data_IF_016268042345
#
_entry.id   IF_016268042345
#
_cell.length_a   1.000
_cell.length_b   1.000
_cell.length_c   1.000
_cell.angle_alpha   90.00
_cell.angle_beta   90.00
_cell.angle_gamma   90.00
#
_symmetry.space_group_name_H-M   'P 1'
#
loop_
_entity.id
_entity.type
_entity.pdbx_description
1 polymer ?
#
# COMPACT_ATOMS: atom_id res chain seq x y z
N UNK A 1 5.58 21.07 -21.67
CA UNK A 1 5.84 19.62 -22.21
C UNK A 1 5.56 18.97 -20.20
N UNK A 2 6.04 19.45 -19.28
CA UNK A 2 5.85 18.59 -17.74
C UNK A 2 5.04 18.17 -17.75
N UNK A 3 3.75 19.91 -17.81
CA UNK A 3 2.33 19.18 -17.62
C UNK A 3 1.15 17.94 -18.39
N UNK A 4 1.35 17.75 -19.50
CA UNK A 4 1.16 16.54 -19.82
C UNK A 4 1.49 15.17 -19.39
N UNK A 5 2.91 15.24 -18.73
CA UNK A 5 3.52 14.21 -18.48
C UNK A 5 3.12 13.57 -17.15
N UNK A 6 2.83 14.95 -16.51
CA UNK A 6 2.14 14.88 -15.05
C UNK A 6 0.78 14.31 -14.86
N UNK A 7 -0.38 15.13 -15.92
CA UNK A 7 -1.14 14.54 -16.24
C UNK A 7 -1.55 12.84 -16.51
N UNK A 8 -0.57 12.45 -17.30
CA UNK A 8 -0.41 11.15 -18.07
C UNK A 8 -0.37 10.10 -16.62
N UNK A 9 0.66 10.73 -16.01
CA UNK A 9 1.31 10.00 -14.47
C UNK A 9 0.27 9.76 -13.58
N UNK A 10 -0.64 11.16 -13.63
CA UNK A 10 -1.82 10.71 -12.48
C UNK A 10 -3.05 10.28 -13.18
N UNK A 11 -3.00 10.16 -14.53
CA UNK A 11 -3.77 9.46 -15.09
C UNK A 11 -3.80 8.17 -14.98
N UNK A 12 -2.51 7.19 -15.16
CA UNK A 12 -2.35 5.88 -15.29
C UNK A 12 -2.80 5.36 -14.06
N UNK A 13 -1.75 6.25 -12.73
CA UNK A 13 -2.22 5.79 -11.32
C UNK A 13 -3.50 5.91 -10.74
N UNK A 14 -4.41 7.08 -11.03
CA UNK A 14 -6.09 7.39 -10.58
C UNK A 14 -7.06 6.66 -11.03
N UNK A 15 -6.69 6.55 -12.79
CA UNK A 15 -7.67 5.58 -13.34
C UNK A 15 -8.07 4.86 -12.83
N UNK A 16 -7.20 3.23 -12.41
CA UNK A 16 -8.04 2.10 -11.66
C UNK A 16 -9.27 2.61 -10.42
N UNK A 17 -8.47 3.56 -9.96
CA UNK A 17 -8.99 4.10 -8.71
C UNK A 17 -10.65 4.55 -9.16
N UNK A 18 -10.63 4.65 -10.02
CA UNK A 18 -11.99 5.44 -10.82
C UNK A 18 -12.85 4.51 -11.40
N UNK A 19 -12.18 3.77 -12.32
CA UNK A 19 -12.79 2.87 -12.96
C UNK A 19 -13.45 1.93 -11.79
N UNK A 20 -13.08 1.27 -10.79
CA UNK A 20 -13.57 0.36 -10.12
C UNK A 20 -14.72 1.22 -8.88
N UNK A 21 -14.36 2.56 -8.50
CA UNK A 21 -15.33 3.07 -7.45
C UNK A 21 -17.08 3.39 -9.01
N UNK A 22 -16.51 3.38 -10.04
CA UNK A 22 -17.74 3.38 -11.05
C UNK A 22 -18.41 2.20 -11.75
N UNK A 23 -18.09 1.09 -11.77
CA UNK A 23 -17.75 -0.33 -12.32
C UNK A 23 -18.38 -1.28 -11.14
N UNK A 24 -17.51 -0.85 -9.46
CA UNK A 24 -18.21 -1.91 -8.76
C UNK A 24 -19.79 -1.49 -8.00
N UNK A 25 -20.36 -0.25 -8.72
CA UNK A 25 -21.57 -0.20 -8.17
C UNK A 25 -21.79 0.73 -6.57
N UNK A 26 -20.15 1.13 -6.25
CA UNK A 26 -19.89 1.62 -4.74
C UNK A 26 -20.99 2.91 -4.84
N UNK A 27 -21.06 3.67 -5.45
CA UNK A 27 -21.73 4.85 -5.80
C UNK A 27 -22.82 5.01 -5.38
N UNK A 28 -23.46 3.34 -5.64
CA UNK A 28 -25.83 3.74 -5.41
C UNK A 28 -25.48 2.86 -3.81
N UNK A 29 -24.36 2.09 -3.12
CA UNK A 29 -24.53 1.35 -1.92
C UNK A 29 -23.53 2.42 -0.75
N UNK A 30 -22.82 3.15 -1.24
CA UNK A 30 -22.08 3.69 -0.37
C UNK A 30 -22.02 4.97 -0.96
N UNK A 31 -22.38 5.58 -0.09
CA UNK A 31 -22.37 7.03 0.16
C UNK A 31 -20.37 7.41 0.27
N UNK A 32 -19.78 8.55 -0.96
CA UNK A 32 -18.54 9.16 -0.57
C UNK A 32 -17.86 9.62 0.55
N UNK A 33 -18.73 9.62 1.85
CA UNK A 33 -18.02 9.82 3.04
C UNK A 33 -17.78 8.31 3.53
N UNK A 34 -18.17 7.85 3.38
CA UNK A 34 -18.17 6.19 3.89
C UNK A 34 -16.37 5.64 3.10
N UNK A 35 -16.10 6.18 1.96
CA UNK A 35 -14.47 5.77 1.30
C UNK A 35 -13.93 7.08 2.39
N UNK A 36 -14.30 8.21 2.54
CA UNK A 36 -13.88 9.08 3.08
C UNK A 36 -13.07 8.81 4.88
N UNK A 37 -13.82 8.49 5.34
CA UNK A 37 -14.17 7.80 6.39
C UNK A 37 -12.41 6.37 6.77
N UNK A 38 -12.75 5.57 5.74
CA UNK A 38 -12.01 4.72 5.46
C UNK A 38 -10.54 5.12 4.78
N UNK A 39 -10.10 6.03 4.24
CA UNK A 39 -9.31 7.15 3.94
C UNK A 39 -8.28 7.93 5.15
N UNK A 40 -9.92 8.19 6.28
CA UNK A 40 -9.52 8.93 7.25
C UNK A 40 -8.21 7.80 8.32
N UNK A 41 -9.17 6.56 8.23
CA UNK A 41 -8.56 5.64 9.13
C UNK A 41 -7.10 4.98 8.54
N UNK A 42 -6.76 5.01 6.76
CA UNK A 42 -5.77 5.17 6.75
C UNK A 42 -4.67 6.32 7.43
N UNK A 43 -4.94 7.34 7.16
CA UNK A 43 -3.99 8.68 8.07
C UNK A 43 -3.49 8.34 9.35
N UNK A 44 -4.61 8.26 10.15
CA UNK A 44 -4.36 7.79 11.34
C UNK A 44 -3.71 6.79 11.66
N UNK A 45 -4.20 5.55 10.84
CA UNK A 45 -3.21 4.38 11.47
C UNK A 45 -1.42 4.67 10.89
N UNK A 46 -1.53 5.24 9.70
CA UNK A 46 -0.38 6.03 9.27
C UNK A 46 1.05 6.82 10.29
N UNK A 47 -0.31 7.94 11.42
CA UNK A 47 0.26 8.44 12.07
C UNK A 47 1.03 7.85 13.45
N UNK A 48 0.28 6.69 13.72
CA UNK A 48 0.30 5.69 14.93
C UNK A 48 1.81 4.79 14.54
N UNK A 49 1.99 4.46 13.39
CA UNK A 49 2.47 4.17 12.63
C UNK A 49 4.21 4.98 12.89
N UNK A 50 4.19 6.19 12.64
CA UNK A 50 5.08 7.19 12.49
C UNK A 50 5.32 7.41 14.12
N UNK A 51 4.66 7.15 14.93
CA UNK A 51 4.35 7.71 16.59
C UNK A 51 5.68 6.79 16.97
N UNK A 52 4.85 5.28 16.56
CA UNK A 52 6.03 4.02 17.22
C UNK A 52 7.32 3.83 16.98
N UNK A 53 7.65 4.19 15.26
CA UNK A 53 9.13 4.51 14.71
C UNK A 53 9.75 5.22 15.50
N UNK A 54 9.00 6.41 15.77
CA UNK A 54 9.47 7.90 16.56
C UNK A 54 9.88 7.47 17.92
N UNK A 55 9.33 6.94 18.32
CA UNK A 55 9.12 6.76 20.10
C UNK A 55 10.27 5.24 20.04
N UNK A 56 9.59 4.19 19.58
CA UNK A 56 10.47 2.77 19.58
C UNK A 56 12.26 2.91 19.26
N UNK A 57 12.60 4.16 18.50
CA UNK A 57 13.54 4.42 17.42
C UNK A 57 14.18 5.77 17.47
N UNK A 58 14.31 6.30 18.30
CA UNK A 58 15.52 7.38 18.27
C UNK A 58 17.09 6.86 17.24
N UNK A 59 17.26 7.73 16.39
CA UNK A 59 18.41 7.34 15.46
C UNK A 59 19.46 6.66 16.64
N UNK A 60 19.71 5.26 16.40
CA UNK A 60 21.07 4.57 16.66
C UNK A 60 21.83 4.40 15.31
N UNK A 61 22.67 4.96 15.59
CA UNK A 61 23.35 5.29 14.04
C UNK A 61 24.42 4.28 13.87
N UNK A 62 23.32 2.68 13.46
CA UNK A 62 24.37 1.32 13.41
C UNK A 62 24.41 1.45 11.97
N UNK A 63 25.70 1.46 11.20
CA UNK A 63 25.84 1.31 10.01
C UNK A 63 26.00 -0.49 9.54
N UNK A 64 25.17 -0.54 9.12
CA UNK A 64 25.20 -2.01 8.49
C UNK A 64 23.73 -2.60 8.23
N UNK A 65 23.63 -3.70 7.55
CA UNK A 65 22.08 -4.58 7.22
C UNK A 65 21.48 -5.31 8.37
N UNK A 66 20.93 -4.13 9.12
CA UNK A 66 20.34 -4.61 10.57
C UNK A 66 19.14 -5.42 10.02
N UNK A 67 19.45 -6.36 11.00
CA UNK A 67 17.40 -7.12 11.08
C UNK A 67 16.83 -6.37 11.31
N UNK A 68 17.12 -5.07 12.37
CA UNK A 68 15.85 -4.43 12.71
C UNK A 68 15.14 -3.25 11.74
N UNK A 69 15.65 -2.75 10.91
CA UNK A 69 14.77 -1.97 10.07
C UNK A 69 13.85 -2.90 8.96
N UNK A 70 14.37 -4.36 8.93
CA UNK A 70 13.66 -5.65 8.11
C UNK A 70 12.51 -5.52 8.99
N UNK A 71 12.58 -5.89 9.73
CA UNK A 71 11.60 -6.56 11.18
C UNK A 71 10.49 -5.08 11.24
N UNK A 72 11.06 -4.22 11.29
CA UNK A 72 10.34 -2.81 11.25
C UNK A 72 9.58 -2.82 9.96
N UNK A 73 10.33 -2.93 8.83
CA UNK A 73 9.03 -3.35 7.67
C UNK A 73 7.71 -4.34 7.90
N UNK A 74 8.23 -5.20 8.05
CA UNK A 74 8.10 -6.31 8.17
C UNK A 74 6.76 -5.88 9.59
N UNK A 75 6.77 -5.45 10.31
CA UNK A 75 6.00 -5.54 11.20
C UNK A 75 4.86 -3.73 11.30
N UNK A 76 5.33 -3.24 10.40
CA UNK A 76 4.43 -2.12 9.69
C UNK A 76 3.40 -2.81 8.59
N UNK A 77 3.73 -3.49 8.06
CA UNK A 77 3.21 -4.18 7.12
C UNK A 77 1.57 -4.81 8.11
N UNK A 78 2.01 -5.33 9.20
CA UNK A 78 1.07 -6.52 10.06
C UNK A 78 0.38 -5.19 10.54
N UNK A 79 0.95 -4.08 10.81
CA UNK A 79 0.14 -3.38 11.42
C UNK A 79 -1.44 -2.47 10.79
N UNK A 80 -0.86 -2.36 9.19
CA UNK A 80 -1.22 -1.96 8.47
C UNK A 80 -2.98 -2.88 8.14
N UNK A 81 -2.17 -4.24 8.05
CA UNK A 81 -3.83 -5.03 7.73
C UNK A 81 -4.42 -5.34 9.09
N UNK A 82 -4.00 -4.87 10.92
CA UNK A 82 -4.74 -4.58 11.44
C UNK A 82 -5.55 -3.51 11.98
N UNK A 83 -4.95 -2.67 10.83
CA UNK A 83 -5.90 -1.45 10.99
C UNK A 83 -6.93 -1.75 10.00
N UNK A 84 -6.42 -2.06 8.84
CA UNK A 84 -7.44 -2.02 7.97
C UNK A 84 -9.12 -3.44 8.66
N UNK A 85 -8.27 -4.11 8.99
CA UNK A 85 -9.41 -4.95 10.19
C UNK A 85 -10.09 -4.61 10.72
N UNK A 86 -9.55 -3.38 11.17
CA UNK A 86 -10.43 -2.54 12.51
C UNK A 86 -11.42 -1.33 11.65
N UNK A 87 -10.60 -0.90 10.61
CA UNK A 87 -11.59 0.10 10.08
C UNK A 87 -12.84 -0.81 9.27
N UNK A 88 -12.80 -1.77 8.87
CA UNK A 88 -13.80 -2.39 8.22
C UNK A 88 -15.12 -2.61 9.10
N UNK A 89 -14.68 -3.06 10.34
CA UNK A 89 -15.09 -3.72 11.58
C UNK A 89 -16.17 -2.53 12.35
N UNK A 90 -14.89 -1.73 12.69
CA UNK A 90 -15.99 -0.16 13.34
C UNK A 90 -16.13 0.79 12.36
N UNK A 91 -15.50 1.08 11.49
CA UNK A 91 -15.58 2.39 10.63
C UNK A 91 -17.09 2.65 9.50
N UNK A 92 -17.45 1.22 8.79
CA UNK A 92 -18.21 0.80 7.94
C UNK A 92 -19.24 -0.33 8.31
N UNK A 93 -19.84 0.68 8.37
CA UNK A 93 -21.49 -0.40 8.76
C UNK A 93 -22.11 -0.51 7.71
N UNK A 94 -22.79 -1.40 7.10
CA UNK A 94 -23.57 -2.02 6.11
C UNK A 94 -23.39 -3.52 5.43
N UNK A 95 -24.06 -4.01 4.45
CA UNK A 95 -23.47 -4.88 3.63
C UNK A 95 -22.45 -5.34 3.81
N UNK A 96 -21.88 -6.92 4.07
CA UNK A 96 -20.19 -7.10 4.13
C UNK A 96 -19.27 -6.93 2.67
N UNK A 97 -20.16 -7.44 1.60
CA UNK A 97 -19.79 -6.98 0.19
C UNK A 97 -19.14 -5.60 -0.21
N UNK A 98 -20.28 -4.49 0.27
CA UNK A 98 -19.55 -3.47 -0.59
C UNK A 98 -18.45 -2.94 0.58
N UNK A 99 -18.62 -2.94 2.33
CA UNK A 99 -17.79 -2.75 3.34
C UNK A 99 -16.20 -3.06 2.86
N UNK A 100 -15.91 -4.09 2.22
CA UNK A 100 -14.52 -4.55 1.91
C UNK A 100 -14.00 -3.98 0.81
N UNK A 101 -14.65 -3.76 -0.18
CA UNK A 101 -14.49 -3.38 -1.27
C UNK A 101 -14.07 -1.45 -1.12
N UNK A 102 -15.14 -1.21 -0.56
CA UNK A 102 -14.82 0.19 0.34
C UNK A 102 -13.83 0.80 1.22
N UNK A 103 -13.33 -0.46 1.50
CA UNK A 103 -12.58 0.01 3.08
C UNK A 103 -10.64 -0.22 2.08
N UNK A 104 -11.26 -1.44 1.12
CA UNK A 104 -10.00 -1.63 0.69
C UNK A 104 -9.64 -0.60 -0.93
N UNK A 105 -10.48 0.11 -1.39
CA UNK A 105 -10.39 1.12 -2.21
C UNK A 105 -9.91 2.35 -1.66
N UNK A 106 -10.63 3.05 -0.69
CA UNK A 106 -10.66 4.34 0.52
C UNK A 106 -9.01 4.21 0.80
N UNK A 107 -8.79 2.82 1.56
CA UNK A 107 -7.52 2.82 2.50
C UNK A 107 -6.29 3.03 1.18
N UNK A 108 -6.44 2.40 0.24
CA UNK A 108 -5.34 2.07 -1.20
C UNK A 108 -5.35 3.43 -1.89
N UNK A 109 -6.72 4.22 -1.65
CA UNK A 109 -6.79 5.41 -2.20
C UNK A 109 -5.65 6.72 -1.85
N UNK A 110 -5.89 6.66 -0.26
CA UNK A 110 -5.05 7.38 0.80
C UNK A 110 -3.80 6.71 0.77
N UNK A 111 -3.53 5.54 0.72
CA UNK A 111 -1.86 5.22 0.52
C UNK A 111 -1.36 6.05 -0.86
N UNK A 112 -1.84 5.92 -1.94
CA UNK A 112 -1.62 6.41 -3.14
C UNK A 112 -1.19 8.01 -3.26
N UNK A 113 -2.29 8.40 -3.10
CA UNK A 113 -2.09 10.18 -2.13
C UNK A 113 -1.01 10.55 -1.61
N UNK A 114 -1.11 9.86 -0.52
CA UNK A 114 -0.35 10.02 0.42
C UNK A 114 1.44 10.22 0.01
N UNK A 115 1.48 8.72 -0.60
CA UNK A 115 2.93 8.07 -1.77
C UNK A 115 2.75 9.14 -3.18
N UNK A 116 2.22 9.11 -3.98
CA UNK A 116 2.42 8.79 -5.43
C UNK A 116 1.84 10.47 -5.62
N UNK A 117 0.80 11.28 -4.42
CA UNK A 117 1.04 12.73 -4.97
C UNK A 117 2.19 13.52 -4.68
N UNK A 118 2.67 13.40 -3.69
CA UNK A 118 4.01 14.10 -3.03
C UNK A 118 4.56 13.85 -4.54
N UNK A 119 5.14 12.62 -4.70
CA UNK A 119 6.39 11.91 -5.70
C UNK A 119 6.38 12.99 -7.41
N UNK A 120 5.07 13.05 -7.41
CA UNK A 120 4.21 13.32 -9.39
C UNK A 120 4.82 15.25 -8.91
N UNK A 121 3.85 15.78 -7.66
CA UNK A 121 3.82 16.79 -7.31
C UNK A 121 5.70 17.93 -7.54
N UNK A 122 6.42 17.05 -7.06
CA UNK A 122 7.84 16.95 -7.42
C UNK A 122 8.55 16.74 -8.45
N UNK A 123 8.05 15.95 -8.95
CA UNK A 123 8.64 15.26 -10.40
C UNK A 123 8.14 16.41 -11.36
N UNK A 124 6.94 17.23 -11.14
CA UNK A 124 6.53 17.86 -11.90
C UNK A 124 7.31 19.08 -12.45
N UNK A 125 8.17 19.71 -10.75
CA UNK A 125 8.56 21.11 -9.88
C UNK A 125 10.28 20.27 -11.24
N UNK A 126 10.69 19.55 -10.93
CA UNK A 126 12.16 19.11 -11.31
C UNK A 126 12.27 18.06 -12.38
N UNK A 127 12.33 17.69 -13.69
CA UNK A 127 13.20 16.67 -14.18
C UNK A 127 12.35 16.72 -15.61
N UNK A 128 13.52 16.59 -16.98
CA UNK A 128 13.62 16.06 -17.65
C UNK A 128 12.84 15.03 -17.88
N UNK A 129 11.66 14.38 -18.93
CA UNK A 129 11.24 13.05 -18.95
C UNK A 129 11.98 11.69 -18.27
N UNK A 130 11.83 11.28 -17.58
CA UNK A 130 12.87 9.52 -17.13
C UNK A 130 11.25 8.80 -16.95
N UNK A 131 12.33 7.42 -17.58
CA UNK A 131 11.18 6.33 -17.36
C UNK A 131 10.88 5.67 -15.64
N UNK A 132 11.29 6.61 -14.93
CA UNK A 132 11.16 5.98 -13.74
C UNK A 132 9.54 6.08 -12.83
N UNK A 133 9.46 7.72 -13.86
CA UNK A 133 7.83 8.22 -13.29
C UNK A 133 6.87 6.95 -13.54
N UNK A 134 6.85 6.86 -14.83
CA UNK A 134 6.02 5.68 -15.05
C UNK A 134 5.93 4.23 -14.76
N UNK A 135 7.52 3.99 -14.23
CA UNK A 135 6.98 2.72 -13.32
C UNK A 135 6.70 2.99 -11.93
N UNK A 136 6.86 4.13 -11.66
CA UNK A 136 6.03 4.32 -10.10
C UNK A 136 3.98 4.61 -10.49
N UNK A 137 4.08 4.97 -11.67
CA UNK A 137 2.96 4.96 -11.64
C UNK A 137 2.05 4.21 -12.11
N UNK A 138 2.89 2.98 -12.26
CA UNK A 138 2.57 1.50 -12.74
C UNK A 138 2.15 0.89 -11.25
N UNK A 139 3.39 1.06 -10.56
CA UNK A 139 3.83 0.64 -9.39
C UNK A 139 2.57 0.43 -8.35
N UNK A 140 2.12 2.36 -7.86
CA UNK A 140 0.95 2.75 -7.33
C UNK A 140 0.05 1.93 -7.41
N UNK A 141 -0.55 1.34 -8.81
CA UNK A 141 -1.55 0.58 -9.76
C UNK A 141 -1.72 -0.57 -9.37
N UNK A 142 -0.60 -1.25 -9.61
CA UNK A 142 -0.79 -2.38 -8.74
C UNK A 142 -0.57 -2.47 -7.49
N UNK A 143 -0.08 -1.45 -6.50
CA UNK A 143 -0.57 -1.21 -4.77
C UNK A 143 -2.26 -1.03 -4.99
N UNK A 144 -2.92 -0.72 -5.49
CA UNK A 144 -3.90 -0.86 -5.16
C UNK A 144 -4.86 -2.16 -5.56
N UNK A 145 -4.24 -3.06 -6.32
CA UNK A 145 -5.10 -4.48 -6.28
C UNK A 145 -4.72 -4.76 -5.35
N UNK A 146 -3.17 -5.09 -5.10
CA UNK A 146 -2.90 -5.61 -3.86
C UNK A 146 -3.75 -5.52 -2.75
N UNK A 147 -3.94 -4.04 -2.15
CA UNK A 147 -4.49 -3.71 -1.33
C UNK A 147 -6.54 -3.95 -1.20
N UNK A 148 -6.66 -4.14 -2.41
CA UNK A 148 -7.70 -4.73 -2.51
C UNK A 148 -8.20 -5.90 -2.40
N UNK A 149 -7.29 -6.77 -2.80
CA UNK A 149 -7.10 -8.52 -2.41
C UNK A 149 -7.04 -8.50 -1.03
N UNK A 150 -5.89 -7.93 -0.27
CA UNK A 150 -6.17 -7.80 0.69
C UNK A 150 -7.23 -7.64 1.79
N UNK A 151 -7.70 -6.82 1.48
CA UNK A 151 -9.23 -5.81 2.17
C UNK A 151 -10.25 -7.19 1.74
N UNK A 152 -10.42 -8.04 0.51
CA UNK A 152 -10.93 -9.22 0.64
C UNK A 152 -10.61 -10.46 1.54
N UNK A 153 -9.96 -10.61 1.67
CA UNK A 153 -8.99 -11.74 2.36
C UNK A 153 -9.00 -11.56 3.70
N UNK A 154 -8.54 -10.36 4.29
CA UNK A 154 -8.79 -10.02 5.91
C UNK A 154 -10.83 -10.24 5.89
N UNK A 155 -11.43 -10.14 4.92
CA UNK A 155 -13.01 -9.64 5.09
C UNK A 155 -13.52 -11.71 4.99
N UNK A 156 -12.76 -12.43 4.02
CA UNK A 156 -13.64 -13.67 3.83
C UNK A 156 -12.60 -14.36 5.23
N UNK A 157 -11.57 -14.15 5.90
CA UNK A 157 -11.09 -15.25 6.71
C UNK A 157 -11.61 -14.84 8.04
N UNK A 158 -12.32 -13.24 8.39
CA UNK A 158 -13.78 -13.85 9.20
C UNK A 158 -14.48 -14.62 9.13
N UNK A 159 -14.87 -14.94 8.08
CA UNK A 159 -16.29 -16.00 7.92
C UNK A 159 -16.03 -17.09 7.67
N UNK A 160 -14.61 -17.40 6.78
CA UNK A 160 -14.83 -18.86 6.09
C UNK A 160 -14.09 -19.95 7.45
N UNK A 161 -14.64 -21.16 7.36
CA UNK A 161 -14.25 -22.42 8.20
C UNK A 161 -12.80 -22.45 8.30
N UNK A 162 -11.95 -22.20 6.46
CA UNK A 162 -10.49 -22.71 6.39
C UNK A 162 -9.59 -21.65 6.97
N UNK A 163 -9.80 -20.82 8.00
CA UNK A 163 -9.07 -19.99 8.40
C UNK A 163 -7.86 -19.67 8.21
N UNK A 164 -7.06 -20.84 8.37
CA UNK A 164 -5.92 -21.45 8.07
C UNK A 164 -5.28 -20.55 6.81
N UNK A 165 -5.86 -21.33 5.09
CA UNK A 165 -5.65 -21.10 4.04
C UNK A 165 -5.47 -19.45 3.46
N UNK A 166 -6.30 -18.91 4.38
CA UNK A 166 -6.63 -17.47 4.32
C UNK A 166 -5.10 -16.91 5.54
N UNK A 167 -5.02 -17.23 6.13
CA UNK A 167 -3.64 -16.45 6.73
C UNK A 167 -2.46 -16.96 6.15
N UNK A 168 -2.51 -18.51 5.72
CA UNK A 168 -1.18 -18.51 4.82
C UNK A 168 -1.59 -17.42 3.72
N UNK A 169 -2.35 -17.46 2.67
CA UNK A 169 -2.25 -16.35 1.54
C UNK A 169 -2.09 -15.20 2.18
N UNK A 170 -2.76 -14.26 3.40
CA UNK A 170 -2.27 -13.50 3.50
C UNK A 170 -0.72 -12.67 3.67
N UNK A 171 -0.04 -13.87 4.77
CA UNK A 171 1.32 -14.04 4.87
C UNK A 171 1.68 -13.81 3.86
N UNK A 172 1.48 -14.73 2.86
CA UNK A 172 2.25 -15.01 1.22
C UNK A 172 2.48 -13.30 0.90
N UNK A 173 1.30 -12.75 1.08
CA UNK A 173 1.28 -11.54 0.19
C UNK A 173 1.90 -10.30 1.14
N UNK A 174 2.00 -10.30 2.23
CA UNK A 174 3.13 -9.50 3.06
C UNK A 174 4.53 -10.11 2.99
N UNK A 175 4.96 -11.13 3.40
CA UNK A 175 6.13 -11.41 3.00
C UNK A 175 6.66 -11.08 1.34
N UNK A 176 5.70 -11.36 0.30
CA UNK A 176 5.97 -11.08 -1.19
C UNK A 176 7.27 -9.89 -1.09
N UNK A 177 6.95 -8.49 -0.18
CA UNK A 177 7.78 -7.43 0.20
C UNK A 177 9.18 -7.67 0.56
N UNK A 178 9.26 -8.64 1.40
CA UNK A 178 10.53 -8.96 1.90
C UNK A 178 11.15 -10.21 0.93
N UNK A 179 10.59 -10.96 0.23
CA UNK A 179 10.98 -11.88 -1.03
C UNK A 179 11.87 -10.97 -2.00
N UNK A 180 11.07 -9.88 -2.39
CA UNK A 180 11.47 -9.24 -3.28
C UNK A 180 12.61 -8.53 -3.28
N UNK A 181 12.74 -7.89 -2.03
CA UNK A 181 14.29 -7.01 -1.27
C UNK A 181 14.80 -8.22 -1.04
N UNK A 182 14.54 -9.32 -0.35
CA UNK A 182 16.14 -10.40 -0.67
C UNK A 182 16.25 -10.95 -1.41
N UNK A 183 15.96 -11.07 -2.54
CA UNK A 183 15.97 -11.38 -4.17
C UNK A 183 17.17 -10.31 -4.84
N UNK A 184 16.57 -9.36 -4.49
CA UNK A 184 17.51 -7.60 -4.77
C UNK A 184 18.99 -7.87 -4.06
N UNK A 185 18.86 -7.70 -2.40
CA UNK A 185 19.58 -7.89 -1.81
C UNK A 185 20.74 -9.52 -2.44
N UNK A 186 20.46 -10.45 -2.85
CA UNK A 186 20.89 -11.73 -3.07
C UNK A 186 21.53 -11.04 -4.49
N UNK A 187 21.38 -10.67 -5.20
CA UNK A 187 21.23 -10.51 -6.46
C UNK A 187 22.88 -9.19 -6.39
N UNK A 188 22.55 -8.32 -5.79
CA UNK A 188 23.52 -7.15 -5.39
C UNK A 188 24.93 -8.07 -4.87
N UNK A 189 24.37 -8.76 -4.24
CA UNK A 189 25.90 -9.21 -3.06
C UNK A 189 26.77 -10.22 -4.21
N UNK A 190 25.78 -10.85 -5.50
CA UNK A 190 25.82 -12.18 -6.39
C UNK A 190 26.90 -10.60 -7.20
N UNK A 191 26.73 -9.80 -7.55
CA UNK A 191 27.53 -9.02 -8.85
C UNK A 191 29.02 -8.18 -7.56
N UNK A 192 29.05 -8.32 -6.33
CA UNK A 192 29.86 -7.52 -5.87
C UNK A 192 30.81 -8.55 -6.09
N UNK A 193 30.77 -10.07 -5.23
CA UNK A 193 31.12 -11.05 -5.67
C UNK A 193 31.83 -11.54 -7.16
N UNK A 194 31.58 -11.19 -8.72
CA UNK A 194 31.92 -10.83 -9.51
C UNK A 194 32.76 -10.23 -10.27
N UNK A 195 32.94 -9.07 -9.13
CA UNK A 195 33.99 -7.76 -9.22
C UNK A 195 35.42 -7.67 -8.66
N UNK A 196 35.78 -9.29 -7.91
CA UNK A 196 37.05 -8.80 -7.32
C UNK A 196 37.36 -10.17 -8.28
N UNK A 197 38.77 -9.42 -9.31
CA UNK A 197 39.56 -10.03 -9.65
C UNK A 197 41.25 -9.13 -8.91
#
# INVERSE_FOLDING_TARGET
MTFFHFVNCVALAYAPYFITYKYSGLNEYCSIWRCAQASGGYFLTQLVKLLLLATFFPTTDAEGFAVLPELLKSSADVVDIIGMHLVMTHLLYGKGEVRFLAGGLGWGAAHSVASSFILFWVGARGSAFSWRWIQMALNSSSDLILFVAMAALTWMGTRTANRHFVFLLLTACVFHSFIHQWVIDLNSQLCSNIQLP
#
